data_IF_455570169929
#
_entry.id   IF_455570169929
#
_cell.length_a   1.000
_cell.length_b   1.000
_cell.length_c   1.000
_cell.angle_alpha   90.00
_cell.angle_beta   90.00
_cell.angle_gamma   90.00
#
_symmetry.space_group_name_H-M   'P 1'
#
loop_
_entity.id
_entity.type
_entity.pdbx_description
1 polymer ?
#
# COMPACT_ATOMS: atom_id res chain seq x y z
N UNK A 1 -44.96 -12.12 -56.86
CA UNK A 1 -45.31 -11.68 -55.69
C UNK A 1 -44.02 -12.36 -55.24
N UNK A 2 -43.52 -13.73 -55.20
CA UNK A 2 -42.27 -14.71 -54.22
C UNK A 2 -40.72 -14.11 -54.28
N UNK A 3 -40.86 -13.16 -55.77
CA UNK A 3 -39.28 -12.69 -55.40
C UNK A 3 -39.30 -11.20 -54.85
N UNK A 4 -40.27 -10.96 -54.02
CA UNK A 4 -40.08 -9.40 -53.26
C UNK A 4 -39.85 -9.79 -51.80
N UNK A 5 -40.49 -11.07 -51.63
CA UNK A 5 -40.99 -11.30 -50.38
C UNK A 5 -38.99 -11.51 -49.99
N UNK A 6 -38.34 -12.48 -51.10
CA UNK A 6 -36.83 -13.20 -50.91
C UNK A 6 -36.05 -12.23 -50.56
N UNK A 7 -36.36 -10.92 -51.23
CA UNK A 7 -35.21 -9.92 -50.87
C UNK A 7 -35.44 -8.80 -49.69
N UNK A 8 -36.99 -9.00 -48.75
CA UNK A 8 -37.40 -8.75 -47.66
C UNK A 8 -36.50 -9.68 -46.45
N UNK A 9 -36.80 -10.44 -46.62
CA UNK A 9 -36.41 -11.33 -46.12
C UNK A 9 -34.98 -11.54 -45.45
N UNK A 10 -34.18 -11.64 -46.66
CA UNK A 10 -32.56 -11.18 -46.61
C UNK A 10 -31.79 -9.82 -45.82
N UNK A 11 -33.01 -8.77 -46.31
CA UNK A 11 -32.37 -7.26 -45.81
C UNK A 11 -32.64 -7.47 -44.34
N UNK A 12 -33.95 -8.26 -43.78
CA UNK A 12 -34.40 -8.13 -42.14
C UNK A 12 -33.22 -9.14 -41.67
N UNK A 13 -32.99 -10.10 -42.38
CA UNK A 13 -31.47 -10.96 -41.40
C UNK A 13 -30.29 -9.97 -41.54
N UNK A 14 -29.60 -9.57 -42.32
CA UNK A 14 -29.01 -8.95 -42.61
C UNK A 14 -28.61 -7.52 -41.86
N UNK A 15 -29.82 -7.21 -41.51
CA UNK A 15 -29.68 -6.04 -40.22
C UNK A 15 -29.83 -6.61 -38.79
N UNK A 16 -30.66 -7.98 -38.50
CA UNK A 16 -30.48 -8.36 -37.37
C UNK A 16 -29.10 -9.13 -36.91
N UNK A 17 -28.52 -9.46 -38.01
CA UNK A 17 -26.91 -10.06 -37.66
C UNK A 17 -25.98 -8.91 -37.57
N UNK A 18 -26.10 -7.62 -38.16
CA UNK A 18 -25.08 -6.50 -37.68
C UNK A 18 -25.53 -5.92 -36.41
N UNK A 19 -26.83 -5.65 -35.88
CA UNK A 19 -27.45 -5.86 -34.85
C UNK A 19 -26.40 -6.43 -33.46
N UNK A 20 -26.30 -7.62 -33.68
CA UNK A 20 -26.20 -8.86 -32.89
C UNK A 20 -24.77 -8.66 -32.91
N UNK A 21 -23.83 -8.53 -33.63
CA UNK A 21 -22.58 -8.11 -33.97
C UNK A 21 -22.24 -7.07 -33.18
N UNK A 22 -22.75 -5.89 -33.42
CA UNK A 22 -22.18 -4.57 -32.51
C UNK A 22 -22.68 -4.77 -31.32
N UNK A 23 -23.78 -5.30 -31.03
CA UNK A 23 -23.99 -5.41 -29.53
C UNK A 23 -22.57 -6.98 -29.21
N UNK A 24 -22.29 -7.91 -29.49
CA UNK A 24 -20.98 -8.10 -28.94
C UNK A 24 -19.90 -7.69 -28.67
N UNK A 25 -19.57 -6.68 -30.37
CA UNK A 25 -18.09 -5.90 -29.98
C UNK A 25 -18.02 -5.05 -28.99
N UNK A 26 -19.46 -4.66 -28.57
CA UNK A 26 -19.27 -3.10 -27.01
C UNK A 26 -19.43 -4.25 -25.62
N UNK A 27 -20.09 -5.61 -25.87
CA UNK A 27 -19.56 -6.64 -24.72
C UNK A 27 -17.97 -6.55 -24.42
N UNK A 28 -17.32 -7.12 -25.78
CA UNK A 28 -15.81 -7.46 -25.70
C UNK A 28 -15.06 -6.05 -25.40
N UNK A 29 -15.30 -4.84 -25.96
CA UNK A 29 -14.75 -3.97 -25.20
C UNK A 29 -15.49 -3.45 -23.85
N UNK A 30 -16.36 -3.55 -23.40
CA UNK A 30 -16.84 -3.58 -21.85
C UNK A 30 -15.35 -4.66 -20.98
N UNK A 31 -15.86 -6.02 -21.11
CA UNK A 31 -14.92 -6.54 -20.49
C UNK A 31 -13.27 -6.57 -20.54
N UNK A 32 -12.65 -5.69 -21.52
CA UNK A 32 -11.27 -4.95 -21.27
C UNK A 32 -10.34 -4.02 -21.27
N UNK A 33 -10.96 -4.30 -19.90
CA UNK A 33 -10.66 -3.13 -18.86
C UNK A 33 -9.59 -3.71 -17.79
N UNK A 34 -8.58 -3.91 -17.46
CA UNK A 34 -7.55 -4.22 -17.01
C UNK A 34 -7.51 -3.04 -16.03
N UNK A 35 -8.63 -3.02 -14.64
CA UNK A 35 -8.07 -2.06 -13.64
C UNK A 35 -6.36 -2.29 -13.59
N UNK A 36 -6.13 -1.73 -14.11
CA UNK A 36 -4.61 -1.10 -14.00
C UNK A 36 -4.56 -1.17 -12.73
N UNK A 37 -4.29 -1.64 -11.84
CA UNK A 37 -3.69 -2.06 -10.25
C UNK A 37 -2.20 -0.92 -10.56
N UNK A 38 -2.06 0.33 -9.73
CA UNK A 38 -1.26 1.31 -9.29
C UNK A 38 -0.38 0.82 -9.13
N UNK A 39 1.08 0.65 -10.09
CA UNK A 39 1.84 -0.02 -10.19
C UNK A 39 2.20 -0.47 -8.78
N UNK A 40 2.48 -1.57 -7.96
CA UNK A 40 2.88 -1.97 -6.70
C UNK A 40 4.21 -1.49 -6.45
N UNK A 41 3.95 -0.49 -5.28
CA UNK A 41 5.23 -0.31 -4.83
C UNK A 41 6.31 -1.02 -4.93
N UNK A 42 7.54 -1.03 -4.86
CA UNK A 42 8.61 -2.02 -4.30
C UNK A 42 8.51 -2.60 -3.32
N UNK A 43 7.96 -3.50 -3.07
CA UNK A 43 7.18 -4.36 -2.12
C UNK A 43 8.37 -5.06 -1.30
N UNK A 44 8.85 -4.70 -0.37
CA UNK A 44 9.76 -5.21 0.79
C UNK A 44 9.36 -7.10 1.45
N UNK A 45 8.09 -6.44 1.81
CA UNK A 45 7.63 -7.68 3.16
C UNK A 45 6.01 -8.00 2.58
N UNK A 46 5.61 -7.09 2.02
CA UNK A 46 4.01 -7.62 0.77
C UNK A 46 3.53 -6.62 0.50
N UNK A 47 2.34 -7.01 -0.21
CA UNK A 47 1.81 -6.34 -1.67
C UNK A 47 1.38 -5.61 -1.12
N UNK A 48 -0.01 -6.14 -0.21
CA UNK A 48 -0.93 -5.55 0.35
C UNK A 48 -1.46 -5.93 2.23
N UNK A 49 -1.51 -5.46 2.88
CA UNK A 49 -1.47 -5.63 4.18
C UNK A 49 -2.35 -7.16 4.52
N UNK A 50 -3.71 -7.07 3.75
CA UNK A 50 -4.63 -8.12 3.91
C UNK A 50 -3.56 -9.75 3.91
N UNK A 51 -2.64 -9.60 3.13
CA UNK A 51 -2.01 -10.65 3.08
C UNK A 51 -1.24 -11.24 4.22
N UNK A 52 -0.91 -10.27 5.46
CA UNK A 52 -0.28 -10.51 6.62
C UNK A 52 -1.45 -11.06 7.67
N UNK A 53 -0.95 -12.32 8.27
CA UNK A 53 -1.91 -13.42 8.82
C UNK A 53 -2.38 -12.03 10.18
N UNK A 54 -1.43 -10.95 10.63
CA UNK A 54 -2.00 -10.30 12.32
C UNK A 54 -2.74 -9.15 11.39
N UNK A 55 -2.59 -8.72 10.23
CA UNK A 55 -4.46 -8.03 9.91
C UNK A 55 -5.42 -8.68 9.87
N UNK A 56 -5.59 -10.05 9.21
CA UNK A 56 -6.84 -10.91 9.20
C UNK A 56 -6.73 -11.18 10.89
N UNK A 57 -6.13 -11.72 11.70
CA UNK A 57 -6.61 -11.53 13.14
C UNK A 57 -6.51 -10.74 14.11
N UNK A 58 -6.55 -9.37 13.88
CA UNK A 58 -6.50 -8.31 13.96
C UNK A 58 -7.44 -7.99 15.54
N UNK A 59 -8.31 -8.67 16.03
CA UNK A 59 -8.81 -8.75 16.97
C UNK A 59 -8.70 -9.85 18.45
N UNK A 60 -8.07 -10.84 17.44
CA UNK A 60 -8.00 -12.22 18.23
C UNK A 60 -5.80 -11.80 18.84
N UNK A 61 -5.67 -12.50 20.25
CA UNK A 61 -4.69 -12.30 20.34
C UNK A 61 -3.44 -13.47 20.26
N UNK A 62 -2.18 -13.27 19.83
CA UNK A 62 -1.40 -11.89 20.36
C UNK A 62 -1.66 -10.60 18.99
N UNK A 63 -2.44 -11.24 17.87
CA UNK A 63 -1.86 -9.83 17.09
C UNK A 63 -2.45 -8.84 17.66
N UNK A 64 -4.15 -8.64 17.97
CA UNK A 64 -4.73 -7.17 18.53
C UNK A 64 -3.77 -6.59 19.47
N UNK A 65 -2.98 -7.00 20.35
CA UNK A 65 -1.65 -6.84 21.44
C UNK A 65 -1.01 -5.84 20.58
N UNK A 66 -0.24 -6.85 19.24
CA UNK A 66 0.68 -6.39 18.57
C UNK A 66 0.03 -4.95 17.80
N UNK A 67 -0.91 -5.17 17.41
CA UNK A 67 -1.54 -4.34 16.65
C UNK A 67 -1.94 -2.56 17.36
N UNK A 68 -2.53 -2.79 18.41
CA UNK A 68 -2.82 -1.91 19.87
C UNK A 68 -1.57 -1.40 19.88
N UNK A 69 -0.19 -2.04 20.13
CA UNK A 69 1.35 -1.52 20.45
C UNK A 69 1.51 -0.49 19.13
N UNK A 70 1.30 -0.98 17.99
CA UNK A 70 1.81 -0.18 16.64
C UNK A 70 1.60 0.89 16.82
N UNK A 71 0.02 0.83 16.85
CA UNK A 71 -0.95 2.36 16.97
C UNK A 71 -0.50 3.17 17.91
N UNK A 72 -0.62 2.73 18.75
CA UNK A 72 0.06 3.28 20.19
C UNK A 72 1.32 3.93 19.62
N UNK A 73 2.17 3.09 19.24
CA UNK A 73 3.45 3.53 19.26
C UNK A 73 3.81 5.13 18.08
N UNK A 74 2.60 4.94 16.99
CA UNK A 74 2.85 5.92 15.88
C UNK A 74 2.05 7.06 16.55
N UNK A 75 0.66 6.87 17.21
CA UNK A 75 -0.17 8.03 17.88
C UNK A 75 1.23 8.63 19.18
N UNK A 76 1.35 8.09 19.32
CA UNK A 76 2.93 9.02 20.14
C UNK A 76 4.07 9.85 19.28
N UNK A 77 4.01 9.36 18.68
CA UNK A 77 5.30 9.71 17.56
C UNK A 77 4.39 10.56 16.64
N UNK A 78 3.51 11.08 16.29
CA UNK A 78 2.27 12.25 16.18
C UNK A 78 2.87 13.78 16.29
N UNK A 79 2.82 13.84 17.86
CA UNK A 79 3.90 15.07 18.15
C UNK A 79 4.81 14.96 18.20
N UNK A 80 6.04 14.24 17.39
CA UNK A 80 7.46 14.42 17.27
C UNK A 80 7.69 15.30 16.25
N UNK A 81 8.59 15.98 16.72
CA UNK A 81 9.61 16.59 15.39
C UNK A 81 10.74 16.37 15.16
N UNK A 82 10.42 15.23 13.94
CA UNK A 82 11.50 14.39 13.41
C UNK A 82 12.89 15.15 12.30
N UNK A 83 12.52 16.37 12.24
CA UNK A 83 13.68 17.65 11.89
C UNK A 83 14.32 18.05 12.98
N UNK A 84 13.88 18.02 14.51
CA UNK A 84 14.95 18.52 15.48
C UNK A 84 16.25 17.56 15.85
N UNK A 85 17.30 18.12 16.03
CA UNK A 85 18.22 16.90 16.10
C UNK A 85 18.80 16.59 17.84
N UNK A 86 17.66 17.36 18.69
CA UNK A 86 17.71 17.81 19.97
C UNK A 86 16.60 16.93 20.90
N UNK A 87 16.30 15.55 20.42
CA UNK A 87 15.50 15.22 21.08
C UNK A 87 16.10 14.69 22.61
N UNK A 88 15.62 14.98 24.18
CA UNK A 88 16.18 14.98 24.89
C UNK A 88 16.08 13.29 25.28
N UNK A 89 15.09 12.75 24.51
CA UNK A 89 15.67 10.99 24.80
C UNK A 89 14.88 10.59 23.09
N UNK A 90 15.29 9.17 23.02
CA UNK A 90 14.96 8.89 21.80
C UNK A 90 15.83 9.57 21.06
N UNK A 91 16.79 10.22 20.94
CA UNK A 91 17.29 10.83 20.02
C UNK A 91 18.49 9.85 19.06
N UNK A 92 18.45 8.68 18.96
CA UNK A 92 19.53 7.91 18.13
C UNK A 92 18.73 7.52 17.25
N UNK A 93 19.33 7.38 15.82
CA UNK A 93 19.07 7.13 14.59
C UNK A 93 17.95 5.28 14.82
N UNK A 94 18.35 4.54 15.55
CA UNK A 94 17.58 3.54 15.67
C UNK A 94 16.23 3.70 16.24
N UNK A 95 16.27 4.64 17.31
CA UNK A 95 14.98 5.19 17.72
C UNK A 95 14.05 5.79 17.05
N UNK A 96 14.35 6.78 15.95
CA UNK A 96 14.16 7.24 15.32
C UNK A 96 13.30 6.76 14.00
N UNK A 97 14.09 5.38 13.08
CA UNK A 97 13.70 4.34 12.95
C UNK A 97 12.56 3.74 13.09
N UNK A 98 13.07 3.31 14.23
CA UNK A 98 11.39 2.46 15.39
C UNK A 98 10.44 3.18 14.88
N UNK A 99 10.36 4.15 15.15
CA UNK A 99 9.04 5.25 15.29
C UNK A 99 8.37 5.03 14.08
N UNK A 100 9.71 5.43 12.88
CA UNK A 100 9.05 6.05 11.44
C UNK A 100 8.75 4.48 10.51
N UNK A 101 8.86 3.62 11.35
CA UNK A 101 8.55 2.19 10.96
C UNK A 101 6.81 1.78 11.45
N UNK A 102 6.82 2.17 12.71
CA UNK A 102 5.63 1.97 13.47
C UNK A 102 4.79 2.95 12.15
N UNK A 103 5.04 4.04 12.67
CA UNK A 103 4.04 5.11 11.74
C UNK A 103 3.68 4.61 10.24
N UNK A 104 4.63 4.10 9.69
CA UNK A 104 4.62 3.69 8.31
C UNK A 104 3.73 2.80 8.52
N UNK A 105 4.12 0.96 9.13
CA UNK A 105 2.89 0.12 9.46
C UNK A 105 1.31 0.52 9.69
N UNK A 106 1.15 1.25 10.27
CA UNK A 106 0.09 1.89 11.34
C UNK A 106 -1.35 2.56 10.19
N UNK A 107 -0.30 3.12 9.32
CA UNK A 107 -0.72 3.92 7.75
C UNK A 107 -1.52 2.53 7.00
N UNK A 108 -0.31 1.49 7.11
CA UNK A 108 -1.05 -0.04 6.21
C UNK A 108 -2.35 -0.63 7.02
N UNK A 109 -2.25 -0.59 8.51
CA UNK A 109 -3.29 -1.03 8.94
C UNK A 109 -4.65 -0.71 9.36
N UNK A 110 -4.31 1.66 8.91
CA UNK A 110 -5.63 1.78 9.04
C UNK A 110 -5.83 2.92 8.30
N UNK A 111 -5.37 2.89 7.02
CA UNK A 111 -5.30 3.91 5.96
C UNK A 111 -5.61 5.39 6.53
N UNK A 112 -5.05 5.70 7.99
CA UNK A 112 -4.87 7.00 7.85
C UNK A 112 -3.78 8.11 7.58
N UNK A 113 -4.49 9.48 6.91
CA UNK A 113 -3.45 9.74 6.54
C UNK A 113 -2.45 10.34 7.32
N UNK A 114 -2.76 10.88 8.81
CA UNK A 114 -1.96 11.78 9.71
C UNK A 114 -0.82 10.88 9.72
N UNK A 115 -0.63 9.34 9.62
CA UNK A 115 0.76 8.72 10.11
C UNK A 115 1.27 8.56 8.66
N UNK A 116 0.66 8.34 7.42
CA UNK A 116 1.55 8.51 6.44
C UNK A 116 2.55 9.82 6.09
N UNK A 117 1.66 11.10 6.48
CA UNK A 117 2.37 12.02 6.37
C UNK A 117 3.49 12.21 7.17
N UNK A 118 3.28 11.65 8.99
CA UNK A 118 4.41 11.49 9.83
C UNK A 118 4.95 10.54 9.27
N UNK A 119 4.86 9.01 8.83
CA UNK A 119 6.03 8.82 8.48
C UNK A 119 7.26 9.37 7.15
N UNK A 120 6.28 9.86 6.19
CA UNK A 120 7.27 10.12 5.34
C UNK A 120 8.23 11.56 6.30
N UNK A 121 7.36 12.23 6.98
CA UNK A 121 8.45 13.33 7.49
C UNK A 121 9.56 13.02 8.48
N UNK A 122 9.45 11.88 9.20
CA UNK A 122 10.26 11.14 9.98
C UNK A 122 11.18 10.47 8.82
N UNK A 123 11.14 9.81 7.71
CA UNK A 123 11.59 8.54 6.86
C UNK A 123 12.87 9.95 6.00
N UNK A 124 12.19 11.74 6.13
CA UNK A 124 13.17 12.23 5.13
C UNK A 124 13.86 13.20 6.41
N UNK A 125 14.22 12.74 7.50
CA UNK A 125 14.77 13.43 8.84
C UNK A 125 15.28 12.14 9.78
N UNK A 126 15.98 10.83 9.08
CA UNK A 126 16.33 10.03 10.18
C UNK A 126 17.81 9.88 10.57
N UNK A 127 18.27 10.43 9.88
CA UNK A 127 19.86 10.75 9.63
C UNK A 127 20.44 12.14 10.50
N UNK A 128 19.13 12.65 10.85
CA UNK A 128 19.09 13.88 12.08
C UNK A 128 19.44 13.38 13.49
N UNK A 129 19.45 12.12 13.70
CA UNK A 129 19.37 11.60 14.91
C UNK A 129 21.32 11.21 15.27
N UNK A 130 21.40 10.89 16.71
CA UNK A 130 22.43 10.47 16.93
C UNK A 130 22.98 9.56 16.35
N UNK A 131 23.92 9.15 16.04
CA UNK A 131 24.68 7.96 15.82
C UNK A 131 25.90 7.46 16.64
N UNK A 132 25.80 6.78 17.77
CA UNK A 132 26.36 6.42 18.95
C UNK A 132 27.61 5.75 18.06
N UNK A 133 28.70 6.64 18.21
CA UNK A 133 30.46 6.35 17.85
C UNK A 133 30.43 5.12 18.36
N UNK A 134 29.84 4.09 19.25
CA UNK A 134 30.48 2.52 19.43
C UNK A 134 30.32 1.98 19.13
N UNK A 135 29.52 2.04 17.61
CA UNK A 135 29.63 0.81 16.36
C UNK A 135 31.38 0.45 15.80
N UNK A 136 31.34 1.69 16.07
CA UNK A 136 33.43 1.18 15.14
C UNK A 136 34.11 0.44 16.67
N UNK A 137 33.69 0.31 17.73
CA UNK A 137 33.96 -0.79 18.75
C UNK A 137 33.33 -2.29 18.51
N UNK A 138 32.37 -2.24 17.76
CA UNK A 138 32.13 -3.80 17.70
C UNK A 138 32.44 -4.63 15.93
N UNK A 139 32.81 -3.21 15.24
CA UNK A 139 32.93 -3.82 13.68
C UNK A 139 34.71 -3.89 13.98
N UNK A 140 35.58 -3.21 15.13
CA UNK A 140 36.87 -3.60 14.93
C UNK A 140 37.22 -5.62 15.91
N UNK A 141 36.30 -5.40 16.94
CA UNK A 141 36.18 -6.48 17.53
C UNK A 141 35.52 -7.93 16.53
N UNK A 142 35.45 -7.39 15.25
CA UNK A 142 34.78 -8.66 14.40
C UNK A 142 36.14 -9.13 13.57
N UNK A 143 36.85 -8.87 14.91
CA UNK A 143 38.25 -9.62 14.39
C UNK A 143 37.95 -11.45 13.93
N UNK A 144 37.80 -11.82 12.76
CA UNK A 144 37.81 -13.19 12.63
C UNK A 144 36.42 -14.50 13.73
#
# INVERSE_FOLDING_TARGET
MKKSMKRIMHIVSFIISRKYFVITVIISLAMCCPLSSAAPHPNLLFSDISEVPGYQYGTSAPWSTWKTAIIRSADASLSRDFSNPNWATYNRVSYRSGFASDLALAYQITNEQKYFDKARQALLNLDVGDVPYNMDKADSLRGY
#
